data_IF_729684596508
#
_entry.id   IF_729684596508
#
_cell.length_a   1.000
_cell.length_b   1.000
_cell.length_c   1.000
_cell.angle_alpha   90.00
_cell.angle_beta   90.00
_cell.angle_gamma   90.00
#
_symmetry.space_group_name_H-M   'P 1'
#
loop_
_entity.id
_entity.type
_entity.pdbx_description
1 polymer ?
#
# COMPACT_ATOMS: atom_id res chain seq x y z
N UNK A 1 14.09 8.68 -8.21
CA UNK A 1 13.23 8.47 -8.06
C UNK A 1 12.66 7.48 -6.64
N UNK A 2 11.75 7.57 -5.86
CA UNK A 2 11.70 6.82 -4.87
C UNK A 2 11.46 5.49 -4.95
N UNK A 3 11.74 4.61 -4.51
CA UNK A 3 11.51 3.31 -4.50
C UNK A 3 10.40 2.62 -4.10
N UNK A 4 9.15 3.22 -3.33
CA UNK A 4 8.03 3.26 -3.35
C UNK A 4 7.16 4.02 -4.54
N UNK A 5 7.32 4.69 -5.36
CA UNK A 5 6.81 5.11 -6.01
C UNK A 5 5.61 4.25 -6.53
N UNK A 6 6.03 3.32 -7.24
CA UNK A 6 5.52 2.43 -8.31
C UNK A 6 4.24 1.97 -7.47
N UNK A 7 4.38 1.34 -6.27
CA UNK A 7 3.29 0.63 -5.46
C UNK A 7 2.71 2.08 -5.23
N UNK A 8 2.78 2.97 -4.53
CA UNK A 8 1.91 4.24 -4.05
C UNK A 8 1.38 4.69 -4.96
N UNK A 9 1.35 4.61 -6.10
CA UNK A 9 1.20 5.27 -7.18
C UNK A 9 -0.03 4.62 -7.53
N UNK A 10 0.02 2.82 -7.62
CA UNK A 10 -0.65 2.18 -7.96
C UNK A 10 -1.68 2.00 -6.96
N UNK A 11 -1.77 2.38 -5.78
CA UNK A 11 -2.79 1.71 -4.40
C UNK A 11 -3.65 3.55 -4.77
N UNK A 12 -2.69 4.48 -5.09
CA UNK A 12 -3.29 5.95 -5.03
C UNK A 12 -4.32 5.65 -6.17
N UNK A 13 -3.88 5.48 -7.40
CA UNK A 13 -4.81 4.95 -8.88
C UNK A 13 -5.93 4.66 -8.72
N UNK A 14 -6.04 3.68 -7.71
CA UNK A 14 -6.90 2.58 -7.53
C UNK A 14 -7.69 2.81 -6.31
N UNK A 15 -8.17 3.98 -6.01
CA UNK A 15 -9.03 4.45 -4.97
C UNK A 15 -8.13 4.80 -3.52
N UNK A 16 -6.82 4.69 -3.24
CA UNK A 16 -6.17 4.96 -2.61
C UNK A 16 -5.98 3.86 -1.11
N UNK A 17 -7.08 2.80 -1.39
CA UNK A 17 -7.22 1.17 -0.97
C UNK A 17 -6.45 0.06 -1.56
N UNK A 18 -6.09 -1.17 -1.07
CA UNK A 18 -5.73 -2.28 -1.61
C UNK A 18 -5.57 -3.32 -0.27
N UNK A 19 -5.98 -4.45 -0.69
CA UNK A 19 -5.96 -5.90 -0.35
C UNK A 19 -4.67 -6.09 -0.51
N UNK A 20 -3.82 -6.70 0.69
CA UNK A 20 -2.65 -7.56 0.76
C UNK A 20 -2.23 -8.59 -1.10
N UNK A 21 -3.63 -9.64 -0.83
CA UNK A 21 -3.33 -10.07 -1.89
C UNK A 21 -3.13 -9.86 -2.92
N UNK A 22 -4.17 -8.31 -3.29
CA UNK A 22 -4.04 -7.66 -4.90
C UNK A 22 -2.43 -7.07 -4.86
N UNK A 23 -1.77 -6.78 -3.86
CA UNK A 23 -0.62 -5.94 -4.12
C UNK A 23 -0.10 -6.97 -4.02
N UNK A 24 0.38 -8.29 -3.70
CA UNK A 24 1.10 -9.51 -3.85
C UNK A 24 0.82 -9.71 -5.06
N UNK A 25 0.20 -10.00 -6.16
CA UNK A 25 0.24 -9.89 -7.43
C UNK A 25 1.15 -9.28 -8.58
N UNK A 26 1.41 -8.23 -8.18
CA UNK A 26 2.14 -7.18 -8.85
C UNK A 26 3.41 -6.39 -7.96
N UNK A 27 3.54 -6.58 -6.60
CA UNK A 27 4.78 -6.07 -5.95
C UNK A 27 5.39 -7.43 -4.57
N UNK A 28 6.60 -7.56 -4.36
CA UNK A 28 7.29 -8.68 -3.67
C UNK A 28 6.66 -8.08 -2.34
N UNK A 29 6.58 -9.28 -0.98
CA UNK A 29 5.94 -8.76 0.20
C UNK A 29 6.86 -8.04 0.95
N UNK A 30 7.86 -7.92 0.72
CA UNK A 30 9.22 -6.97 1.33
C UNK A 30 9.03 -5.33 1.24
N UNK A 31 8.54 -5.08 -0.35
CA UNK A 31 8.16 -3.69 -0.58
C UNK A 31 7.12 -3.40 0.55
N UNK A 32 5.99 -4.29 0.33
CA UNK A 32 4.47 -3.67 1.03
C UNK A 32 5.07 -3.81 2.74
N UNK A 33 6.35 -4.56 3.08
CA UNK A 33 6.08 -4.43 4.55
C UNK A 33 7.01 -3.31 5.13
N UNK A 34 8.03 -2.79 3.98
CA UNK A 34 8.77 -1.70 4.00
C UNK A 34 7.67 -0.41 4.09
N UNK A 35 6.71 -0.37 3.16
CA UNK A 35 5.62 0.47 3.05
C UNK A 35 5.10 1.08 4.41
N UNK A 36 4.53 -0.31 5.19
CA UNK A 36 4.09 -0.46 6.14
C UNK A 36 4.71 0.04 7.44
N UNK A 37 6.05 -0.27 7.86
CA UNK A 37 7.23 -0.02 8.64
C UNK A 37 7.07 1.86 8.45
N UNK A 38 7.84 1.85 7.49
CA UNK A 38 7.50 3.38 7.01
C UNK A 38 6.72 4.41 6.96
N UNK A 39 5.17 4.04 7.59
CA UNK A 39 3.66 4.33 7.68
C UNK A 39 3.65 5.42 6.71
N UNK A 40 3.62 4.86 5.37
CA UNK A 40 3.16 5.25 3.91
C UNK A 40 2.13 4.22 3.56
N UNK A 41 1.54 2.98 4.18
CA UNK A 41 0.54 2.36 4.18
C UNK A 41 0.23 1.99 5.33
N UNK A 42 -1.27 1.75 6.17
CA UNK A 42 -2.03 1.65 7.43
C UNK A 42 -2.95 0.63 7.18
N UNK A 43 -3.10 -0.89 7.91
CA UNK A 43 -4.25 -1.63 7.30
C UNK A 43 -5.59 -0.60 8.13
N UNK A 44 -6.50 -0.63 7.31
CA UNK A 44 -7.98 -0.16 7.97
C UNK A 44 -8.82 -1.29 7.76
N UNK A 45 -8.74 -2.00 7.57
CA UNK A 45 -10.07 -3.13 7.93
C UNK A 45 -9.42 -4.61 7.51
N UNK A 46 -10.59 -5.43 7.45
CA UNK A 46 -10.33 -6.86 6.60
C UNK A 46 -11.53 -7.13 5.70
N UNK A 47 -11.09 -7.43 4.93
CA UNK A 47 -12.59 -8.09 3.75
C UNK A 47 -12.89 -8.92 4.07
N UNK A 48 -13.77 -9.71 3.22
CA UNK A 48 -14.59 -10.52 3.87
C UNK A 48 -14.00 -12.26 3.97
N UNK A 49 -12.83 -12.22 3.22
CA UNK A 49 -12.17 -13.45 3.13
C UNK A 49 -10.72 -13.22 4.25
N UNK A 50 -10.97 -12.27 5.61
CA UNK A 50 -10.22 -12.15 6.07
C UNK A 50 -8.84 -11.58 6.26
N UNK A 51 -8.55 -11.23 5.10
CA UNK A 51 -7.65 -10.78 4.47
C UNK A 51 -6.98 -9.31 4.54
N UNK A 52 -5.94 -8.45 5.08
CA UNK A 52 -5.61 -7.24 4.76
C UNK A 52 -6.18 -5.92 4.28
N UNK A 53 -7.03 -4.99 4.49
CA UNK A 53 -6.89 -4.02 3.13
C UNK A 53 -6.05 -2.27 3.91
N UNK A 54 -5.32 -2.06 3.13
CA UNK A 54 -4.33 -1.61 3.29
C UNK A 54 -5.07 0.24 2.89
N UNK A 55 -4.60 1.30 3.26
CA UNK A 55 -4.66 2.46 2.65
C UNK A 55 -3.56 3.73 3.15
N UNK A 56 -3.21 4.23 1.89
CA UNK A 56 -1.98 4.82 1.57
C UNK A 56 -2.73 6.17 2.66
N UNK A 57 -1.49 6.42 3.45
CA UNK A 57 -1.52 7.99 4.10
C UNK A 57 -0.88 8.90 4.05
N UNK A 58 -0.70 9.97 4.56
CA UNK A 58 -0.34 11.23 4.39
C UNK A 58 0.98 11.47 3.69
N UNK A 59 1.76 10.22 4.97
CA UNK A 59 2.92 10.48 5.06
C UNK A 59 3.10 9.71 3.46
N UNK A 60 2.95 8.26 3.06
CA UNK A 60 2.69 8.00 1.73
C UNK A 60 2.29 8.91 0.51
N UNK A 61 0.95 9.83 0.60
CA UNK A 61 1.26 10.48 -0.32
C UNK A 61 2.21 11.37 -0.55
N UNK A 62 2.47 12.14 0.54
CA UNK A 62 3.30 13.14 0.14
C UNK A 62 4.93 12.38 -0.38
N UNK A 63 5.21 11.45 0.09
CA UNK A 63 6.64 10.54 -0.09
C UNK A 63 7.05 10.49 -1.68
N UNK A 64 5.59 10.94 -2.44
CA UNK A 64 5.62 9.84 -4.25
C UNK A 64 5.18 11.61 -4.87
N UNK A 65 5.53 12.35 -4.14
CA UNK A 65 4.90 13.99 -5.08
C UNK A 65 6.20 14.49 -5.13
#
# INVERSE_FOLDING_TARGET
>A
MNRFYQILYWISAGGNTASRPNLLKHFPAELIDECLDNGYLVEIRRNAFNEPVYAITHAGIESFF
#
